data_IF_802796939229
#
_entry.id   IF_802796939229
#
_cell.length_a   1.000
_cell.length_b   1.000
_cell.length_c   1.000
_cell.angle_alpha   90.00
_cell.angle_beta   90.00
_cell.angle_gamma   90.00
#
_symmetry.space_group_name_H-M   'P 1'
#
loop_
_entity.id
_entity.type
_entity.pdbx_description
1 polymer ?
#
# COMPACT_ATOMS: atom_id res chain seq x y z
N UNK A 1 8.25 -54.45 58.04
CA UNK A 1 7.67 -53.04 56.48
C UNK A 1 8.35 -51.95 56.86
N UNK A 2 9.87 -51.85 56.93
CA UNK A 2 10.95 -51.52 55.81
C UNK A 2 9.81 -49.57 55.21
N UNK A 3 10.51 -48.55 55.36
CA UNK A 3 11.20 -47.79 54.71
C UNK A 3 9.95 -46.45 53.61
N UNK A 4 10.47 -45.39 54.24
CA UNK A 4 11.49 -45.18 53.76
C UNK A 4 11.27 -42.98 53.38
N UNK A 5 11.84 -42.97 54.17
CA UNK A 5 12.79 -40.93 54.04
C UNK A 5 12.93 -40.77 52.57
N UNK A 6 12.39 -39.45 52.39
CA UNK A 6 12.83 -38.31 50.86
C UNK A 6 12.68 -37.48 51.34
N UNK A 7 13.29 -36.32 51.74
CA UNK A 7 13.78 -35.42 51.92
C UNK A 7 14.45 -34.67 50.05
N UNK A 8 14.14 -34.19 49.37
CA UNK A 8 14.14 -33.66 48.21
C UNK A 8 13.41 -33.11 47.33
N UNK A 9 14.39 -32.20 46.31
CA UNK A 9 14.32 -30.52 46.35
C UNK A 9 13.01 -29.70 45.26
N UNK A 10 11.97 -29.23 45.91
CA UNK A 10 10.95 -28.64 45.15
C UNK A 10 11.68 -27.38 44.36
N UNK A 11 13.26 -27.58 44.06
CA UNK A 11 13.51 -26.28 43.42
C UNK A 11 14.22 -26.29 42.11
N UNK A 12 13.89 -27.59 41.27
CA UNK A 12 14.51 -27.75 40.04
C UNK A 12 13.52 -27.52 38.61
N UNK A 13 12.79 -26.77 38.89
CA UNK A 13 11.38 -26.66 38.02
C UNK A 13 11.75 -25.52 37.42
N UNK A 14 12.52 -24.34 37.68
CA UNK A 14 12.41 -23.06 37.06
C UNK A 14 13.91 -22.73 36.11
N UNK A 15 14.50 -23.88 35.59
CA UNK A 15 15.80 -23.37 35.06
C UNK A 15 15.15 -23.73 33.63
N UNK A 16 14.44 -23.22 33.02
CA UNK A 16 14.05 -22.41 32.00
C UNK A 16 13.74 -21.28 31.11
N UNK A 17 14.76 -21.14 29.47
CA UNK A 17 14.02 -20.47 29.17
C UNK A 17 12.72 -19.75 28.94
N UNK A 18 12.17 -19.38 29.56
CA UNK A 18 11.21 -18.06 29.18
C UNK A 18 11.17 -16.98 28.41
N UNK A 19 10.56 -17.91 27.22
CA UNK A 19 10.60 -17.03 26.32
C UNK A 19 9.22 -15.98 26.23
N UNK A 20 9.70 -14.71 26.85
CA UNK A 20 8.74 -13.94 27.32
C UNK A 20 8.28 -12.90 25.90
N UNK A 21 7.17 -13.18 25.38
CA UNK A 21 6.00 -12.60 24.56
C UNK A 21 5.58 -11.33 24.56
N UNK A 22 6.59 -10.70 23.70
CA UNK A 22 6.92 -9.07 23.41
C UNK A 22 5.60 -7.76 23.73
N UNK A 23 5.42 -7.81 25.19
CA UNK A 23 4.41 -6.76 25.58
C UNK A 23 3.90 -5.89 24.74
N UNK A 24 2.62 -5.97 24.22
CA UNK A 24 1.95 -5.51 22.73
C UNK A 24 1.16 -4.66 23.28
N UNK A 25 1.15 -4.53 24.86
CA UNK A 25 0.05 -3.85 25.84
C UNK A 25 0.25 -1.91 25.31
N UNK A 26 0.88 -1.54 25.06
CA UNK A 26 1.26 0.03 24.58
C UNK A 26 1.13 -0.17 23.07
N UNK A 27 0.74 -1.18 22.19
CA UNK A 27 0.32 -1.15 20.65
C UNK A 27 -0.98 -0.97 20.89
N UNK A 28 -1.46 -1.72 21.65
CA UNK A 28 -2.75 -2.06 22.30
C UNK A 28 -3.56 -1.05 22.72
N UNK A 29 -2.71 -0.13 23.71
CA UNK A 29 -3.38 0.91 24.38
C UNK A 29 -3.24 2.16 23.44
N UNK A 30 -2.30 2.29 22.26
CA UNK A 30 -2.15 3.44 21.57
C UNK A 30 -3.15 2.87 20.76
N UNK A 31 -3.93 1.94 20.13
CA UNK A 31 -4.89 1.93 19.05
C UNK A 31 -6.78 1.88 20.01
N UNK A 32 -6.33 1.15 20.67
CA UNK A 32 -7.82 1.78 22.03
C UNK A 32 -7.84 3.17 21.84
N UNK A 33 -7.07 3.99 22.30
CA UNK A 33 -6.51 5.52 22.40
C UNK A 33 -7.14 6.30 21.22
N UNK A 34 -6.97 5.46 19.97
CA UNK A 34 -7.20 6.38 18.05
C UNK A 34 -8.54 6.00 17.81
N UNK A 35 -9.14 4.50 18.48
CA UNK A 35 -10.62 4.59 18.20
C UNK A 35 -11.35 5.23 18.95
N UNK A 36 -10.83 5.83 20.64
CA UNK A 36 -11.62 6.27 21.36
C UNK A 36 -11.79 7.74 20.95
N UNK A 37 -10.53 8.19 20.30
CA UNK A 37 -10.92 9.95 19.84
C UNK A 37 -11.01 9.87 18.45
N UNK A 38 -12.18 8.98 18.09
CA UNK A 38 -12.66 8.98 16.63
C UNK A 38 -11.60 9.64 15.60
N UNK A 39 -10.36 9.12 15.46
CA UNK A 39 -9.59 9.76 14.68
C UNK A 39 -9.58 9.12 13.11
N UNK A 40 -9.99 9.62 12.39
CA UNK A 40 -10.20 8.81 10.95
C UNK A 40 -8.74 7.72 10.64
N UNK A 41 -8.97 6.40 11.11
CA UNK A 41 -7.64 5.64 10.99
C UNK A 41 -7.64 5.53 9.27
N UNK A 42 -6.38 5.67 8.37
CA UNK A 42 -6.44 5.17 6.75
C UNK A 42 -6.12 4.09 6.95
N UNK A 43 -6.64 3.64 5.91
CA UNK A 43 -5.72 1.91 5.59
C UNK A 43 -4.56 2.17 4.22
N UNK A 44 -4.07 1.70 4.42
CA UNK A 44 -3.12 1.77 3.51
C UNK A 44 -3.23 0.19 2.88
N UNK A 45 -3.19 -0.43 1.68
CA UNK A 45 -3.40 -1.80 1.28
C UNK A 45 -2.23 -1.81 -0.08
N UNK A 46 -1.27 -2.43 0.22
CA UNK A 46 -0.26 -3.09 -1.07
C UNK A 46 -1.18 -3.89 -1.81
N UNK A 47 -2.14 -4.18 -3.19
CA UNK A 47 -2.81 -4.52 -3.92
C UNK A 47 -2.20 -5.83 -4.46
N UNK A 48 -0.78 -5.25 -4.87
CA UNK A 48 0.13 -6.31 -5.73
C UNK A 48 1.10 -5.74 -6.55
N UNK A 49 1.68 -6.51 -6.79
CA UNK A 49 2.59 -6.45 -8.13
C UNK A 49 1.96 -6.74 -9.48
N UNK A 50 2.83 -5.56 -10.68
CA UNK A 50 2.44 -6.20 -12.05
C UNK A 50 3.78 -6.51 -12.59
N UNK A 51 3.08 -7.29 -13.37
CA UNK A 51 4.62 -7.45 -14.60
C UNK A 51 3.97 -7.35 -16.28
N UNK A 52 4.68 -6.97 -17.07
CA UNK A 52 4.63 -6.56 -18.53
C UNK A 52 3.59 -5.83 -18.48
N UNK A 53 3.71 -5.23 -19.77
CA UNK A 53 2.73 -4.05 -20.09
C UNK A 53 1.94 -4.37 -20.44
N UNK A 54 1.09 -5.60 -21.30
CA UNK A 54 -0.35 -5.89 -20.56
C UNK A 54 -0.64 -5.69 -19.32
N UNK A 55 -0.33 -6.52 -18.17
CA UNK A 55 -0.86 -6.17 -16.94
C UNK A 55 -1.17 -4.51 -16.43
N UNK A 56 -0.01 -3.85 -16.67
CA UNK A 56 -0.31 -2.69 -16.62
C UNK A 56 -1.21 -2.05 -17.33
N UNK A 57 -1.10 -2.48 -18.42
CA UNK A 57 -2.51 -1.64 -19.44
C UNK A 57 -3.79 -1.91 -18.64
N UNK A 58 -3.87 -3.16 -18.37
CA UNK A 58 -4.69 -3.66 -18.12
C UNK A 58 -5.42 -3.41 -16.52
N UNK A 59 -4.53 -2.68 -15.79
CA UNK A 59 -4.86 -2.22 -14.34
C UNK A 59 -5.00 -0.69 -14.57
N UNK A 60 -4.26 0.13 -15.45
CA UNK A 60 -4.76 1.45 -15.67
C UNK A 60 -5.89 1.46 -16.23
N UNK A 61 -6.44 1.11 -17.23
CA UNK A 61 -7.76 0.69 -17.55
C UNK A 61 -8.92 0.29 -16.37
N UNK A 62 -8.48 -0.23 -15.35
CA UNK A 62 -9.30 -0.58 -14.72
C UNK A 62 -9.76 0.63 -13.52
N UNK A 63 -8.28 0.82 -12.85
CA UNK A 63 -8.20 2.16 -11.99
C UNK A 63 -9.07 3.50 -12.65
N UNK A 64 -9.02 3.66 -14.14
CA UNK A 64 -9.29 5.26 -14.78
C UNK A 64 -10.60 4.79 -15.27
N UNK A 65 -11.28 3.51 -14.82
CA UNK A 65 -12.83 3.02 -15.26
C UNK A 65 -12.45 3.27 -16.79
N UNK A 66 -12.05 2.94 -17.76
CA UNK A 66 -11.58 2.31 -18.95
C UNK A 66 -11.37 4.13 -19.65
N UNK A 67 -11.21 4.98 -18.55
CA UNK A 67 -11.02 6.70 -18.95
C UNK A 67 -12.07 7.50 -18.51
N UNK A 68 -12.93 7.32 -17.96
CA UNK A 68 -14.45 8.06 -17.05
C UNK A 68 -13.83 8.26 -15.68
N UNK A 69 -12.52 8.02 -14.82
CA UNK A 69 -11.59 8.64 -13.81
C UNK A 69 -10.94 8.83 -14.36
N UNK A 70 -10.54 10.11 -14.28
CA UNK A 70 -9.22 10.93 -14.19
C UNK A 70 -8.34 9.96 -13.22
N UNK A 71 -6.82 10.40 -13.77
CA UNK A 71 -5.65 9.71 -13.26
C UNK A 71 -4.70 11.39 -13.46
N UNK A 72 -4.26 10.87 -12.39
CA UNK A 72 -3.02 12.23 -11.71
C UNK A 72 -1.62 11.55 -11.17
N UNK A 73 -0.85 12.24 -12.04
CA UNK A 73 0.60 11.51 -12.02
C UNK A 73 1.86 12.46 -11.16
N UNK A 74 2.83 11.98 -11.03
CA UNK A 74 4.10 12.19 -10.06
C UNK A 74 4.07 13.82 -10.26
N UNK A 75 4.29 14.53 -11.43
CA UNK A 75 4.15 15.95 -11.81
C UNK A 75 2.65 17.15 -11.68
N UNK A 76 1.56 16.60 -11.24
CA UNK A 76 0.56 16.69 -10.96
C UNK A 76 -0.27 17.13 -12.52
N UNK A 77 0.11 16.55 -13.20
CA UNK A 77 -0.74 16.33 -14.39
C UNK A 77 -1.81 15.40 -14.57
N UNK A 78 -2.87 15.84 -15.03
CA UNK A 78 -4.45 15.25 -14.74
C UNK A 78 -4.52 14.26 -16.27
N UNK A 79 -4.75 13.29 -16.29
CA UNK A 79 -4.77 12.77 -17.72
C UNK A 79 -6.16 11.90 -17.25
N UNK A 80 -7.12 12.77 -18.49
CA UNK A 80 -8.74 12.63 -18.47
C UNK A 80 -8.87 11.90 -19.50
N UNK A 81 -9.90 11.52 -19.80
CA UNK A 81 -10.32 10.68 -21.20
C UNK A 81 -9.83 9.38 -21.55
N UNK A 82 -10.23 8.36 -22.59
CA UNK A 82 -9.49 7.17 -22.87
C UNK A 82 -8.47 6.99 -23.76
N UNK A 83 -8.34 8.25 -24.53
CA UNK A 83 -7.83 8.26 -25.20
C UNK A 83 -6.43 8.59 -24.51
N UNK A 84 -6.16 9.75 -23.88
CA UNK A 84 -5.24 10.37 -22.92
C UNK A 84 -4.67 9.16 -22.07
N UNK A 85 -5.55 8.57 -21.03
CA UNK A 85 -5.13 7.16 -20.64
C UNK A 85 -4.06 6.06 -21.12
N UNK A 86 -4.51 5.99 -22.19
CA UNK A 86 -3.68 5.08 -23.57
C UNK A 86 -2.54 5.57 -23.84
N UNK A 87 -2.31 6.98 -23.93
CA UNK A 87 -0.96 7.52 -24.68
C UNK A 87 -0.18 7.62 -23.69
N UNK A 88 -0.75 7.66 -22.41
CA UNK A 88 0.28 8.09 -20.93
C UNK A 88 0.73 6.68 -20.78
N UNK A 89 -0.01 5.59 -20.95
CA UNK A 89 0.15 3.90 -20.99
C UNK A 89 1.33 3.39 -21.81
N UNK A 90 1.32 4.56 -22.96
CA UNK A 90 2.02 3.73 -24.29
C UNK A 90 3.50 4.52 -23.44
N UNK A 91 3.60 5.58 -23.10
CA UNK A 91 4.93 6.19 -22.48
C UNK A 91 5.54 5.11 -21.53
N UNK A 92 4.89 4.40 -20.72
CA UNK A 92 5.34 3.23 -19.75
C UNK A 92 5.66 2.30 -20.28
N UNK A 93 4.64 1.75 -21.82
CA UNK A 93 5.60 0.69 -22.34
C UNK A 93 6.52 0.49 -22.90
N UNK A 94 7.10 1.95 -23.31
CA UNK A 94 8.08 2.18 -23.84
C UNK A 94 9.64 2.29 -23.14
N UNK A 95 9.07 2.64 -21.98
CA UNK A 95 10.12 2.51 -20.64
C UNK A 95 10.28 1.08 -19.67
N UNK A 96 9.28 0.48 -19.94
CA UNK A 96 9.83 -0.98 -19.14
C UNK A 96 10.87 -2.14 -20.54
N UNK A 97 10.48 -1.79 -22.10
CA UNK A 97 11.19 -2.34 -22.88
C UNK A 97 10.60 -3.61 -22.82
N UNK A 98 11.28 -4.48 -24.11
CA UNK A 98 11.16 -5.98 -24.11
C UNK A 98 11.90 -6.73 -23.34
N UNK A 99 12.19 -6.59 -21.82
CA UNK A 99 13.15 -7.04 -21.21
C UNK A 99 12.28 -8.42 -21.15
N UNK A 100 13.08 -9.58 -21.45
CA UNK A 100 12.77 -10.61 -21.81
C UNK A 100 12.31 -11.41 -19.65
N UNK A 101 10.68 -11.74 -19.33
CA UNK A 101 10.43 -11.73 -18.79
C UNK A 101 11.01 -12.86 -17.46
N UNK A 102 11.47 -11.88 -16.43
CA UNK A 102 12.18 -12.62 -15.53
C UNK A 102 10.92 -13.19 -14.30
N UNK A 103 11.39 -14.16 -13.74
CA UNK A 103 10.27 -14.50 -12.54
C UNK A 103 10.18 -13.77 -11.27
N UNK A 104 10.93 -13.16 -11.11
CA UNK A 104 10.84 -11.98 -9.83
C UNK A 104 10.63 -10.77 -10.27
N UNK A 105 10.46 -10.26 -11.66
CA UNK A 105 10.30 -8.91 -12.31
C UNK A 105 9.08 -8.35 -11.67
N UNK A 106 8.77 -7.32 -11.14
CA UNK A 106 8.29 -5.99 -10.35
C UNK A 106 8.19 -5.04 -11.37
N UNK A 107 7.50 -4.89 -12.09
CA UNK A 107 7.48 -3.71 -12.87
C UNK A 107 6.90 -2.77 -12.33
N UNK A 108 5.45 -2.98 -11.41
CA UNK A 108 4.94 -1.81 -10.94
C UNK A 108 4.63 -2.48 -9.52
N UNK A 109 3.86 -1.48 -8.50
CA UNK A 109 3.80 -1.94 -6.96
C UNK A 109 2.49 -0.99 -7.00
N UNK A 110 1.27 -1.94 -6.74
CA UNK A 110 -0.23 -1.04 -6.53
C UNK A 110 -0.87 -1.14 -5.37
N UNK A 111 -1.41 0.25 -4.40
CA UNK A 111 -1.42 0.60 -3.34
C UNK A 111 -3.23 1.03 -3.36
N UNK A 112 -3.83 0.44 -2.39
CA UNK A 112 -5.05 1.43 -2.27
C UNK A 112 -5.05 2.09 -0.76
N UNK A 113 -5.32 3.62 -0.64
CA UNK A 113 -5.23 4.56 0.39
C UNK A 113 -6.97 4.25 0.63
N UNK A 114 -7.51 4.45 1.85
CA UNK A 114 -8.68 4.38 1.85
C UNK A 114 -9.16 5.02 3.04
N UNK A 115 -10.14 5.97 2.84
CA UNK A 115 -10.45 7.12 4.03
C UNK A 115 -11.92 6.47 4.56
N UNK A 116 -12.34 7.02 5.64
CA UNK A 116 -13.44 6.76 5.99
C UNK A 116 -14.67 7.28 5.41
N UNK A 117 -15.75 6.85 5.65
CA UNK A 117 -17.20 7.33 5.34
C UNK A 117 -17.18 9.01 5.68
N UNK A 118 -17.93 9.83 4.87
CA UNK A 118 -17.48 10.96 5.05
C UNK A 118 -16.40 11.93 5.03
N UNK A 119 -15.20 11.48 4.55
CA UNK A 119 -14.25 12.32 4.47
C UNK A 119 -14.39 12.90 2.84
N UNK A 120 -14.26 14.58 3.02
CA UNK A 120 -14.17 15.36 1.76
C UNK A 120 -13.31 14.71 0.83
N UNK A 121 -14.12 14.42 -0.75
CA UNK A 121 -13.16 14.02 -1.35
C UNK A 121 -11.77 14.65 -2.22
N UNK A 122 -12.23 16.06 -1.74
CA UNK A 122 -10.57 17.02 -2.30
C UNK A 122 -9.23 16.79 -0.67
N UNK A 123 -9.96 16.29 0.13
CA UNK A 123 -9.10 16.15 1.24
C UNK A 123 -8.57 14.24 0.84
N UNK A 124 -9.15 13.46 0.13
CA UNK A 124 -8.72 12.25 0.19
C UNK A 124 -7.73 12.62 -0.74
N UNK A 125 -7.92 13.33 -1.69
CA UNK A 125 -6.89 13.60 -3.47
C UNK A 125 -5.68 13.97 -2.82
N UNK A 126 -5.67 15.12 -2.13
CA UNK A 126 -4.73 16.08 -1.30
C UNK A 126 -3.97 15.13 0.27
N UNK A 127 -4.29 14.38 0.73
CA UNK A 127 -3.75 13.43 1.15
C UNK A 127 -2.95 12.15 0.59
N UNK A 128 -3.33 11.86 -0.58
CA UNK A 128 -2.78 10.83 -1.66
C UNK A 128 -1.77 11.65 -2.18
N UNK A 129 -2.06 12.88 -2.66
CA UNK A 129 -0.72 13.29 -3.20
C UNK A 129 0.16 13.75 -2.33
N UNK A 130 -0.21 13.99 -1.59
CA UNK A 130 1.16 14.50 -0.24
C UNK A 130 1.39 12.79 0.06
N UNK A 131 1.11 11.70 0.41
CA UNK A 131 1.40 10.89 0.41
C UNK A 131 2.54 10.40 -0.61
N UNK A 132 1.87 10.36 -1.85
CA UNK A 132 2.67 9.71 -3.00
C UNK A 132 4.03 10.62 -3.17
N UNK A 133 4.04 11.90 -3.01
CA UNK A 133 5.07 12.55 -3.16
C UNK A 133 5.82 12.42 -2.60
N UNK A 134 6.33 12.47 -0.97
CA UNK A 134 6.61 12.20 0.35
C UNK A 134 7.79 10.63 0.15
N UNK A 135 6.68 9.32 -0.44
CA UNK A 135 7.24 8.26 -0.12
C UNK A 135 8.22 8.21 -1.96
N UNK A 136 7.00 8.25 -3.04
CA UNK A 136 8.35 7.98 -4.25
C UNK A 136 8.04 9.28 -5.23
N UNK A 137 7.92 10.37 -4.73
CA UNK A 137 7.85 11.85 -5.83
C UNK A 137 9.98 11.38 -6.34
N UNK A 138 10.72 11.64 -5.03
CA UNK A 138 12.03 11.62 -5.74
C UNK A 138 13.03 10.86 -6.40
N UNK A 139 12.13 9.17 -6.26
CA UNK A 139 12.58 8.09 -7.12
C UNK A 139 11.56 7.60 -8.27
N UNK A 140 10.16 8.01 -7.88
CA UNK A 140 9.27 6.95 -8.95
C UNK A 140 8.33 7.64 -9.61
N UNK A 141 7.97 7.28 -10.76
CA UNK A 141 7.05 8.06 -11.46
C UNK A 141 6.04 7.43 -11.01
N UNK A 142 4.71 7.72 -10.37
CA UNK A 142 3.38 7.12 -10.35
C UNK A 142 1.86 7.98 -10.81
N UNK A 143 0.99 6.85 -10.62
CA UNK A 143 0.00 7.43 -11.21
C UNK A 143 -1.11 7.27 -10.26
N UNK A 144 -1.92 8.15 -9.62
CA UNK A 144 -3.36 7.47 -9.07
C UNK A 144 -5.17 7.66 -9.29
N UNK A 145 -5.90 7.28 -8.85
CA UNK A 145 -7.31 7.69 -9.15
C UNK A 145 -7.73 7.32 -7.92
N UNK A 146 -8.77 8.52 -7.82
CA UNK A 146 -9.61 8.40 -6.63
C UNK A 146 -11.18 8.07 -7.19
N UNK A 147 -11.75 7.04 -6.48
CA UNK A 147 -12.54 6.15 -6.57
C UNK A 147 -13.81 6.70 -4.97
N UNK A 148 -14.99 7.15 -5.18
CA UNK A 148 -15.97 7.52 -3.89
C UNK A 148 -17.13 6.72 -4.27
N UNK A 149 -17.02 5.15 -4.85
CA UNK A 149 -18.38 4.48 -5.15
C UNK A 149 -18.58 3.25 -4.79
N UNK A 150 -17.37 3.15 -4.02
CA UNK A 150 -17.39 1.76 -3.18
C UNK A 150 -18.44 1.29 -2.95
N UNK A 151 -18.94 -0.17 -3.22
CA UNK A 151 -19.98 -1.00 -1.66
C UNK A 151 -19.82 -0.28 -0.31
N UNK A 152 -20.47 0.65 0.38
CA UNK A 152 -20.16 0.66 1.44
C UNK A 152 -19.47 2.37 2.14
N UNK A 153 -19.75 3.31 0.86
CA UNK A 153 -19.34 4.66 0.95
C UNK A 153 -18.15 4.89 1.38
N UNK A 154 -16.85 4.31 1.63
CA UNK A 154 -15.50 4.45 2.01
C UNK A 154 -14.64 5.18 0.65
N UNK A 155 -14.14 6.82 -0.08
CA UNK A 155 -13.66 7.03 -0.37
C UNK A 155 -11.83 6.48 -0.64
N UNK A 156 -11.73 6.10 -1.29
CA UNK A 156 -10.30 5.46 -1.81
C UNK A 156 -9.49 6.02 -2.99
N UNK A 157 -8.37 5.73 -2.56
CA UNK A 157 -7.50 6.24 -3.64
C UNK A 157 -6.53 4.64 -4.45
N UNK A 158 -6.77 4.65 -5.64
CA UNK A 158 -5.76 3.28 -6.65
C UNK A 158 -4.20 3.94 -6.70
N UNK A 159 -3.18 4.16 -5.97
CA UNK A 159 -2.24 4.54 -6.47
C UNK A 159 -1.00 3.24 -7.18
N UNK A 160 -0.75 3.89 -8.46
CA UNK A 160 0.18 2.68 -9.27
C UNK A 160 1.83 3.32 -9.27
N UNK A 161 2.65 2.45 -8.78
CA UNK A 161 3.99 3.15 -8.69
C UNK A 161 4.78 2.34 -9.87
N UNK A 162 5.67 2.91 -10.65
CA UNK A 162 6.59 2.03 -11.42
C UNK A 162 7.46 1.81 -10.97
N UNK A 163 8.31 0.52 -10.26
CA UNK A 163 9.30 -0.01 -9.58
C UNK A 163 10.52 0.21 -10.23
N UNK A 164 11.14 0.96 -11.67
CA UNK A 164 11.97 1.44 -12.13
C UNK A 164 12.15 2.69 -11.05
N UNK A 165 13.27 3.13 -10.81
CA UNK A 165 13.92 4.24 -10.21
C UNK A 165 13.82 5.26 -11.85
N UNK A 166 13.67 6.84 -11.34
CA UNK A 166 14.30 7.62 -12.18
C UNK A 166 15.24 7.66 -11.93
N UNK A 167 15.89 7.80 -12.56
CA UNK A 167 17.42 8.97 -12.72
C UNK A 167 17.65 9.61 -12.09
N UNK A 168 18.66 9.86 -11.18
CA UNK A 168 19.47 11.15 -10.49
C UNK A 168 19.36 11.97 -11.32
N UNK A 169 19.05 13.46 -11.62
CA UNK A 169 18.82 14.16 -12.09
C UNK A 169 20.30 14.42 -12.30
N UNK A 170 21.48 14.92 -13.46
CA UNK A 170 22.74 15.15 -13.12
C UNK A 170 23.18 16.28 -12.60
#
# INVERSE_FOLDING_TARGET
MAAIEAEGPLQAATSGNVRRKSNSTRKLVSKASRVTRSSPEVMVKITGFGKGAAYIAAHMKYISRNGDVELENDRGEVIEGRKAVEDYFKSWQQDLGDVKRHKDQRDTMNMMLSMPPGTPDESVRRAARDFALEKFGNNHEYVFAFHNDAEGGNPHVHLTVKSKRLAAAP
#
